data_IF_280101442764
#
_entry.id   IF_280101442764
#
_cell.length_a   1.000
_cell.length_b   1.000
_cell.length_c   1.000
_cell.angle_alpha   90.00
_cell.angle_beta   90.00
_cell.angle_gamma   90.00
#
_symmetry.space_group_name_H-M   'P 1'
#
loop_
_entity.id
_entity.type
_entity.pdbx_description
1 polymer ?
#
# COMPACT_ATOMS: atom_id res chain seq x y z
N UNK A 1 30.37 13.83 16.17
CA UNK A 1 29.59 12.29 16.37
C UNK A 1 28.87 11.83 15.30
N UNK A 2 28.99 10.67 15.42
CA UNK A 2 28.52 9.74 13.86
C UNK A 2 27.43 10.28 13.51
N UNK A 3 26.66 10.86 12.78
CA UNK A 3 25.66 11.15 11.70
C UNK A 3 24.13 10.11 11.83
N UNK A 4 24.78 8.71 11.20
CA UNK A 4 24.43 7.84 11.60
C UNK A 4 23.63 7.55 13.30
N UNK A 5 24.68 7.66 13.72
CA UNK A 5 23.90 7.56 15.59
C UNK A 5 23.09 8.92 15.86
N UNK A 6 23.27 10.09 15.62
CA UNK A 6 22.68 10.86 15.19
C UNK A 6 20.98 10.31 15.09
N UNK A 7 20.90 10.27 13.93
CA UNK A 7 19.19 9.99 13.16
C UNK A 7 18.67 8.84 14.00
N UNK A 8 19.63 7.82 14.34
CA UNK A 8 18.74 6.40 15.16
C UNK A 8 18.36 7.01 16.36
N UNK A 9 18.93 7.59 17.16
CA UNK A 9 18.74 8.37 18.53
C UNK A 9 17.68 9.44 18.48
N UNK A 10 17.42 10.15 17.34
CA UNK A 10 15.99 10.98 16.86
C UNK A 10 15.38 9.91 16.60
N UNK A 11 15.51 9.30 15.90
CA UNK A 11 14.19 8.12 15.14
C UNK A 11 13.46 7.25 16.86
N UNK A 12 14.68 6.82 17.61
CA UNK A 12 13.95 6.50 19.38
C UNK A 12 13.03 7.23 20.16
N UNK A 13 13.86 8.65 19.81
CA UNK A 13 12.70 9.37 20.60
C UNK A 13 11.79 9.97 19.80
N UNK A 14 11.13 8.86 18.84
CA UNK A 14 9.76 9.47 18.26
C UNK A 14 9.86 11.00 17.57
N UNK A 15 10.96 11.33 17.00
CA UNK A 15 11.58 12.31 15.89
C UNK A 15 11.92 11.85 14.74
N UNK A 16 10.96 11.32 13.34
CA UNK A 16 11.51 11.50 12.33
C UNK A 16 12.03 12.66 11.40
N UNK A 17 12.77 11.91 10.63
CA UNK A 17 14.19 13.06 10.14
C UNK A 17 14.43 12.38 8.74
N UNK A 18 14.53 13.34 7.91
CA UNK A 18 14.33 13.62 6.08
C UNK A 18 15.16 14.49 5.63
N UNK A 19 15.33 13.96 3.87
CA UNK A 19 15.86 15.37 3.76
C UNK A 19 14.88 15.56 2.32
N UNK A 20 14.71 16.75 1.85
CA UNK A 20 13.37 17.31 1.07
C UNK A 20 14.40 18.43 0.37
N UNK A 21 14.77 18.26 -1.07
CA UNK A 21 14.86 19.55 -1.87
C UNK A 21 16.37 20.40 -1.01
N UNK A 22 17.05 19.24 -0.57
CA UNK A 22 18.31 20.04 -0.12
C UNK A 22 18.15 20.63 1.67
N UNK A 23 17.01 19.94 2.08
CA UNK A 23 16.72 20.77 3.22
C UNK A 23 16.29 19.43 4.45
N UNK A 24 16.80 19.85 5.30
CA UNK A 24 16.52 18.63 6.78
C UNK A 24 14.86 19.49 6.90
N UNK A 25 14.26 18.07 6.77
CA UNK A 25 13.02 18.02 7.58
C UNK A 25 12.70 17.22 8.86
N UNK A 26 11.99 17.70 9.76
CA UNK A 26 11.45 16.73 10.62
C UNK A 26 10.58 16.40 11.08
N UNK A 27 9.88 15.23 12.09
CA UNK A 27 8.46 15.16 12.46
C UNK A 27 8.43 15.10 13.56
N UNK A 28 8.11 15.74 14.71
CA UNK A 28 7.98 15.34 15.99
C UNK A 28 6.32 15.05 16.50
N UNK A 29 5.75 13.83 17.10
CA UNK A 29 4.53 13.83 16.87
C UNK A 29 3.93 14.82 18.63
N UNK A 30 4.98 14.49 19.77
CA UNK A 30 4.67 15.24 21.07
C UNK A 30 5.69 16.08 21.22
N UNK A 31 5.20 17.66 21.18
CA UNK A 31 5.52 18.86 21.54
C UNK A 31 6.63 19.51 20.40
N UNK A 32 7.26 20.14 20.76
CA UNK A 32 8.25 20.97 19.88
C UNK A 32 9.79 20.18 19.73
N UNK A 33 11.00 20.53 18.81
CA UNK A 33 12.04 20.06 19.04
C UNK A 33 12.86 20.74 19.79
N UNK A 34 13.54 20.25 20.38
CA UNK A 34 14.34 21.04 21.36
C UNK A 34 15.77 21.88 20.61
N UNK A 35 15.48 23.16 21.31
CA UNK A 35 16.88 24.16 20.82
C UNK A 35 18.26 23.09 20.97
N UNK A 36 18.71 22.47 21.40
CA UNK A 36 19.80 21.73 21.51
C UNK A 36 20.09 20.52 19.85
N UNK A 37 18.84 20.21 19.93
CA UNK A 37 18.80 19.31 18.92
C UNK A 37 18.86 20.48 17.48
N UNK A 38 18.08 21.33 17.24
CA UNK A 38 17.79 22.17 16.67
C UNK A 38 19.23 22.12 16.03
N UNK A 39 20.04 22.84 17.09
CA UNK A 39 21.38 23.58 16.85
C UNK A 39 22.42 22.33 16.20
N UNK A 40 22.32 20.81 16.86
CA UNK A 40 23.31 20.19 16.17
C UNK A 40 22.52 19.62 14.79
N UNK A 41 21.62 19.90 14.21
CA UNK A 41 21.02 19.73 13.00
C UNK A 41 21.61 20.95 11.83
N UNK A 42 21.36 21.85 12.98
CA UNK A 42 21.81 23.12 11.91
C UNK A 42 23.60 23.55 11.50
N UNK A 43 24.03 22.81 12.82
CA UNK A 43 25.40 22.40 12.79
C UNK A 43 25.93 21.35 11.58
N UNK A 44 25.47 20.33 11.67
CA UNK A 44 25.73 19.07 10.87
C UNK A 44 25.26 19.12 9.74
N UNK A 45 24.39 20.42 8.98
CA UNK A 45 23.30 20.09 8.24
C UNK A 45 23.76 19.56 6.55
N UNK A 46 25.17 19.76 6.49
CA UNK A 46 25.86 19.18 5.37
C UNK A 46 26.07 17.90 5.17
N UNK A 47 26.61 17.38 6.33
CA UNK A 47 26.64 16.14 6.78
C UNK A 47 25.76 15.00 6.34
N UNK A 48 24.57 15.67 7.27
CA UNK A 48 23.26 14.48 7.63
C UNK A 48 22.82 14.67 5.61
N UNK A 49 22.76 15.98 5.18
CA UNK A 49 22.32 15.95 3.82
C UNK A 49 22.96 14.77 2.68
N UNK A 50 24.26 14.75 2.90
CA UNK A 50 24.76 13.78 2.34
C UNK A 50 24.44 12.50 2.48
N UNK A 51 24.81 12.03 3.85
CA UNK A 51 24.14 11.04 4.55
C UNK A 51 23.22 10.08 3.90
N UNK A 52 22.05 11.02 4.00
CA UNK A 52 20.78 10.53 3.57
C UNK A 52 20.90 10.33 1.85
N UNK A 53 21.08 11.20 1.38
CA UNK A 53 21.79 11.09 -0.30
C UNK A 53 22.39 9.93 -1.05
N UNK A 54 23.43 9.97 -0.05
CA UNK A 54 24.78 9.33 -0.61
C UNK A 54 24.71 7.92 -0.03
N UNK A 55 24.40 7.28 1.67
CA UNK A 55 24.42 6.10 2.20
C UNK A 55 22.88 5.82 2.29
N UNK A 56 22.70 6.25 3.33
CA UNK A 56 21.40 5.81 4.30
C UNK A 56 20.04 5.60 3.43
N UNK A 57 20.34 5.66 1.63
CA UNK A 57 18.96 5.83 0.25
C UNK A 57 18.84 4.17 0.48
N UNK A 58 20.43 3.03 0.38
CA UNK A 58 21.06 2.10 0.02
C UNK A 58 21.00 1.01 1.40
N UNK A 59 20.99 1.40 2.51
CA UNK A 59 21.01 0.61 3.68
C UNK A 59 20.03 -0.57 3.52
N UNK A 60 19.87 -1.32 4.13
CA UNK A 60 18.91 -2.28 4.32
C UNK A 60 17.51 -1.83 5.61
N UNK A 61 16.52 -1.91 5.53
CA UNK A 61 15.25 -1.27 6.28
C UNK A 61 14.59 -2.61 6.28
N UNK A 62 13.80 -2.71 7.36
CA UNK A 62 13.02 -3.82 8.00
C UNK A 62 11.52 -3.70 7.31
N UNK A 63 10.85 -4.37 6.86
CA UNK A 63 9.14 -4.78 6.16
C UNK A 63 8.62 -3.96 6.74
N UNK A 64 7.30 -3.39 6.28
CA UNK A 64 6.26 -3.20 7.05
C UNK A 64 5.57 -4.18 7.99
N UNK A 65 4.72 -3.82 8.70
CA UNK A 65 4.06 -4.85 9.13
C UNK A 65 2.98 -5.73 7.97
N UNK A 66 2.49 -5.17 7.53
CA UNK A 66 1.70 -5.57 6.00
C UNK A 66 2.87 -6.55 4.82
N UNK A 67 3.83 -5.82 4.57
CA UNK A 67 5.09 -6.51 3.90
C UNK A 67 5.57 -7.70 4.63
N UNK A 68 5.27 -7.92 5.62
CA UNK A 68 5.89 -9.10 6.39
C UNK A 68 5.02 -10.30 6.74
N UNK A 69 3.25 -9.74 6.73
CA UNK A 69 2.49 -10.78 6.16
C UNK A 69 2.14 -11.50 5.00
N UNK A 70 2.60 -10.26 3.81
CA UNK A 70 2.63 -10.88 2.50
C UNK A 70 4.03 -11.83 2.24
N UNK A 71 5.14 -11.78 2.77
CA UNK A 71 6.00 -12.70 3.07
C UNK A 71 6.12 -13.92 3.68
N UNK A 72 5.62 -13.75 4.57
CA UNK A 72 5.20 -15.01 5.00
C UNK A 72 4.23 -15.98 4.49
N UNK A 73 2.79 -15.26 3.77
CA UNK A 73 1.89 -15.43 3.11
C UNK A 73 2.43 -16.40 2.08
N UNK A 74 3.39 -16.55 1.56
CA UNK A 74 4.19 -17.29 0.29
C UNK A 74 4.91 -18.37 0.73
N UNK A 75 5.14 -18.54 2.15
CA UNK A 75 5.02 -20.20 2.81
C UNK A 75 4.32 -21.19 3.11
N UNK A 76 4.64 -22.14 2.01
CA UNK A 76 3.57 -23.43 2.47
C UNK A 76 3.15 -23.92 4.04
N UNK A 77 3.66 -23.20 4.50
CA UNK A 77 3.48 -23.36 5.72
C UNK A 77 2.05 -23.23 6.79
N UNK A 78 1.36 -22.42 5.94
CA UNK A 78 -0.03 -21.72 6.24
C UNK A 78 -1.21 -22.61 5.39
N UNK A 79 -2.18 -22.75 5.99
CA UNK A 79 -3.69 -23.40 5.25
C UNK A 79 -3.96 -22.83 3.49
N UNK A 80 -4.02 -21.17 3.49
CA UNK A 80 -4.25 -20.64 2.13
C UNK A 80 -2.67 -20.05 1.55
N UNK A 81 -1.47 -20.60 2.42
CA UNK A 81 -0.10 -20.41 1.81
C UNK A 81 0.13 -20.88 0.76
N UNK A 82 1.63 -20.30 -0.04
CA UNK A 82 2.00 -20.30 -1.76
C UNK A 82 1.02 -19.49 -2.41
N UNK A 83 1.34 -18.31 -1.91
CA UNK A 83 0.26 -17.16 -2.45
C UNK A 83 0.90 -15.77 -2.37
N UNK A 84 1.62 -15.55 -3.63
CA UNK A 84 1.54 -13.56 -3.73
C UNK A 84 0.40 -12.99 -3.74
N UNK A 85 0.76 -11.81 -2.84
CA UNK A 85 0.18 -10.77 -3.67
C UNK A 85 0.81 -10.16 -4.43
N UNK A 86 -0.34 -9.56 -5.26
CA UNK A 86 0.16 -9.77 -6.74
C UNK A 86 -1.11 -9.12 -7.62
N UNK A 87 -0.70 -8.10 -8.13
CA UNK A 87 -1.47 -7.21 -9.59
C UNK A 87 -1.77 -7.31 -10.56
N UNK A 88 -2.30 -7.85 -11.39
CA UNK A 88 -1.55 -7.91 -12.94
C UNK A 88 -3.26 -6.62 -13.40
N UNK A 89 -2.57 -6.08 -14.81
CA UNK A 89 -3.65 -5.17 -15.22
C UNK A 89 -3.66 -4.81 -16.41
N UNK A 90 -4.58 -4.83 -17.34
CA UNK A 90 -4.26 -5.06 -18.98
C UNK A 90 -5.09 -3.25 -18.69
N UNK A 91 -4.55 -2.63 -19.52
CA UNK A 91 -5.18 -0.88 -20.10
C UNK A 91 -4.83 -0.69 -21.44
N UNK A 92 -6.34 -0.37 -21.87
CA UNK A 92 -6.16 -0.07 -23.47
C UNK A 92 -5.78 1.46 -24.06
N UNK A 93 -5.01 1.48 -24.52
CA UNK A 93 -4.93 2.83 -25.11
C UNK A 93 -4.65 2.57 -27.09
N UNK A 94 -5.70 4.17 -27.52
CA UNK A 94 -5.72 3.71 -28.53
C UNK A 94 -4.15 3.61 -29.63
N UNK A 95 -3.31 4.41 -29.35
CA UNK A 95 -2.05 3.60 -29.41
C UNK A 95 -0.93 4.11 -29.03
N UNK A 96 0.23 3.15 -29.13
CA UNK A 96 1.57 3.70 -27.81
C UNK A 96 2.50 2.95 -28.20
N UNK A 97 3.56 4.13 -28.98
CA UNK A 97 4.76 3.62 -29.33
C UNK A 97 5.96 2.89 -28.25
N UNK A 98 5.87 1.41 -28.29
CA UNK A 98 6.48 0.45 -27.39
C UNK A 98 7.91 1.21 -27.05
N UNK A 99 8.92 1.59 -28.14
CA UNK A 99 9.57 2.37 -27.69
C UNK A 99 9.83 3.50 -26.94
N UNK A 100 9.01 4.08 -26.66
CA UNK A 100 8.90 5.48 -25.83
C UNK A 100 8.24 4.97 -24.25
N UNK A 101 7.35 3.55 -24.72
CA UNK A 101 6.91 3.05 -23.22
C UNK A 101 7.87 2.83 -22.92
N UNK A 102 8.71 1.72 -23.20
CA UNK A 102 10.25 1.43 -22.52
C UNK A 102 10.98 2.36 -21.88
N UNK A 103 11.57 3.47 -22.51
CA UNK A 103 12.35 5.08 -22.48
C UNK A 103 11.53 4.96 -20.99
N UNK A 104 10.06 5.74 -20.67
CA UNK A 104 9.29 6.15 -19.70
C UNK A 104 9.51 5.25 -18.63
N UNK A 105 9.61 4.48 -18.85
CA UNK A 105 9.25 3.19 -17.53
C UNK A 105 10.94 3.05 -17.08
N UNK A 106 11.81 3.28 -17.96
CA UNK A 106 12.90 3.36 -17.41
C UNK A 106 13.21 4.30 -16.52
N UNK A 107 12.81 5.47 -17.16
CA UNK A 107 12.90 6.97 -16.22
C UNK A 107 12.26 7.00 -14.65
N UNK A 108 11.12 6.37 -14.76
CA UNK A 108 9.81 5.75 -13.23
C UNK A 108 11.01 4.93 -12.67
N UNK A 109 11.09 3.46 -13.04
CA UNK A 109 12.24 2.88 -12.67
C UNK A 109 13.53 3.77 -11.75
N UNK A 110 13.96 4.39 -12.62
CA UNK A 110 15.56 5.44 -11.59
C UNK A 110 14.79 6.37 -11.01
N UNK A 111 13.86 7.05 -10.92
CA UNK A 111 13.24 7.90 -10.45
C UNK A 111 12.46 7.17 -8.60
N UNK A 112 11.89 5.80 -9.05
CA UNK A 112 10.96 5.88 -7.98
C UNK A 112 12.06 4.39 -7.25
N UNK A 113 12.45 4.65 -5.81
CA UNK A 113 13.89 3.42 -4.92
C UNK A 113 12.96 2.32 -5.48
N UNK A 114 11.58 2.26 -4.54
CA UNK A 114 10.81 0.89 -4.56
C UNK A 114 10.66 -0.07 -5.85
N UNK A 115 10.82 0.15 -7.57
CA UNK A 115 10.83 -0.08 -8.31
C UNK A 115 12.45 -0.71 -8.58
N UNK A 116 12.99 -0.43 -7.93
CA UNK A 116 14.99 -1.10 -7.48
C UNK A 116 14.63 -1.93 -6.20
N UNK A 117 13.59 -2.10 -5.45
CA UNK A 117 13.90 -2.61 -4.33
C UNK A 117 13.80 -4.32 -4.23
N UNK A 118 14.69 -4.94 -3.49
CA UNK A 118 14.71 -6.46 -3.32
C UNK A 118 14.01 -6.85 -1.89
N UNK A 119 13.37 -7.67 -1.45
CA UNK A 119 13.29 -7.95 -0.29
C UNK A 119 13.49 -9.72 0.48
N UNK A 120 14.67 -9.43 1.17
CA UNK A 120 15.35 -10.43 1.56
C UNK A 120 14.80 -11.27 2.93
N UNK A 121 14.60 -12.58 2.84
CA UNK A 121 14.00 -14.02 3.84
C UNK A 121 13.98 -13.47 5.37
N UNK A 122 15.37 -12.68 5.47
CA UNK A 122 15.95 -12.16 7.03
C UNK A 122 14.79 -10.82 7.21
N UNK A 123 13.62 -10.76 6.15
CA UNK A 123 12.44 -9.56 6.59
C UNK A 123 13.05 -8.42 6.86
N UNK A 124 13.77 -8.01 6.06
CA UNK A 124 15.04 -6.70 5.47
C UNK A 124 14.57 -6.51 3.72
N UNK A 125 14.58 -5.43 3.48
CA UNK A 125 14.31 -5.12 2.16
C UNK A 125 15.69 -3.91 1.77
N UNK A 126 16.11 -3.68 0.95
CA UNK A 126 17.16 -3.00 0.33
C UNK A 126 16.84 -2.93 -1.29
N UNK A 127 16.93 -1.04 -1.64
CA UNK A 127 17.04 -0.51 -2.95
C UNK A 127 18.70 -0.83 -3.75
N UNK A 128 18.35 -1.13 -4.81
CA UNK A 128 19.29 -1.44 -5.58
C UNK A 128 20.27 0.10 -6.07
N UNK A 129 21.32 0.09 -6.04
CA UNK A 129 22.17 1.12 -6.57
C UNK A 129 21.84 1.22 -7.76
N UNK A 130 22.17 0.48 -8.75
CA UNK A 130 22.65 0.62 -10.13
C UNK A 130 21.60 -0.63 -10.66
N UNK A 131 20.43 -1.00 -11.43
CA UNK A 131 19.96 -1.67 -12.17
C UNK A 131 20.12 -1.81 -14.04
N UNK A 132 19.84 -3.05 -14.34
CA UNK A 132 20.52 -2.55 -15.85
C UNK A 132 18.85 -2.18 -16.31
N UNK A 133 19.15 -1.39 -17.63
CA UNK A 133 18.14 -0.83 -18.40
C UNK A 133 16.73 -2.36 -18.52
N UNK A 134 15.72 -1.92 -18.10
CA UNK A 134 14.71 -2.98 -18.20
C UNK A 134 13.68 -3.00 -19.49
N UNK A 135 13.88 -4.25 -20.00
CA UNK A 135 13.19 -4.76 -21.27
C UNK A 135 11.85 -4.61 -21.28
N UNK A 136 10.86 -4.03 -22.03
CA UNK A 136 9.80 -4.31 -21.89
C UNK A 136 9.42 -5.76 -23.00
N UNK A 137 8.27 -6.17 -22.50
CA UNK A 137 7.71 -7.28 -23.21
C UNK A 137 6.95 -6.69 -24.52
N UNK A 138 6.93 -7.34 -25.59
CA UNK A 138 6.17 -6.99 -26.47
C UNK A 138 5.70 -7.95 -27.29
N UNK A 139 4.35 -8.19 -27.47
CA UNK A 139 3.88 -9.48 -28.17
C UNK A 139 2.69 -9.00 -29.24
N UNK A 140 1.54 -9.61 -29.83
CA UNK A 140 0.90 -9.55 -30.53
C UNK A 140 -0.33 -10.33 -29.98
N UNK A 141 -0.19 -10.85 -28.61
CA UNK A 141 -1.19 -11.80 -28.37
C UNK A 141 -1.39 -11.03 -26.94
N UNK A 142 -2.55 -10.90 -26.39
CA UNK A 142 -2.86 -10.48 -25.00
C UNK A 142 -2.88 -11.59 -23.85
N UNK A 143 -3.41 -13.17 -24.62
CA UNK A 143 -3.69 -13.57 -24.03
C UNK A 143 -2.44 -14.85 -23.16
N UNK A 144 -1.27 -14.52 -24.51
CA UNK A 144 0.42 -14.60 -23.77
C UNK A 144 0.26 -14.31 -22.31
N UNK A 145 0.42 -12.63 -22.81
CA UNK A 145 1.21 -12.32 -21.60
C UNK A 145 -0.06 -12.51 -20.35
N UNK A 146 -1.14 -12.70 -20.31
CA UNK A 146 -2.06 -13.12 -19.62
C UNK A 146 -1.57 -13.99 -18.70
N UNK A 147 -1.61 -15.38 -19.45
CA UNK A 147 -1.67 -16.52 -19.02
C UNK A 147 -0.14 -16.83 -18.42
N UNK A 148 1.22 -15.76 -18.75
CA UNK A 148 1.79 -15.67 -17.78
C UNK A 148 2.17 -14.90 -16.57
N UNK A 149 1.35 -13.95 -16.94
CA UNK A 149 1.35 -12.46 -15.32
C UNK A 149 0.21 -12.64 -14.57
N UNK A 150 -0.74 -13.33 -14.98
CA UNK A 150 -1.89 -13.03 -13.94
C UNK A 150 -1.84 -13.41 -12.68
N UNK A 151 -0.60 -14.88 -12.62
CA UNK A 151 -0.86 -15.56 -11.44
C UNK A 151 0.93 -15.94 -10.98
N UNK A 152 1.54 -14.66 -11.46
CA UNK A 152 2.94 -14.61 -11.56
C UNK A 152 3.49 -14.78 -9.85
N UNK A 153 4.65 -15.71 -9.46
CA UNK A 153 5.03 -15.45 -8.28
C UNK A 153 6.35 -14.78 -8.80
N UNK A 154 6.79 -13.84 -8.26
CA UNK A 154 7.86 -13.19 -8.28
C UNK A 154 9.04 -13.71 -7.15
N UNK A 155 10.62 -13.93 -7.68
CA UNK A 155 11.53 -14.44 -6.53
C UNK A 155 12.01 -13.01 -6.12
N UNK A 156 11.75 -12.65 -4.93
CA UNK A 156 11.65 -11.54 -3.78
C UNK A 156 13.56 -10.83 -3.82
N UNK A 157 13.88 -12.09 -3.86
CA UNK A 157 15.70 -11.44 -3.56
C UNK A 157 16.44 -11.72 -4.95
N UNK A 158 15.48 -11.05 -5.89
CA UNK A 158 16.13 -10.49 -7.31
C UNK A 158 15.16 -9.22 -7.75
N UNK A 159 15.70 -8.75 -8.60
CA UNK A 159 14.84 -6.95 -9.02
C UNK A 159 14.87 -8.34 -10.85
N UNK A 160 13.73 -7.59 -11.54
CA UNK A 160 13.11 -6.63 -10.71
C UNK A 160 11.26 -7.75 -10.00
N UNK A 161 10.30 -7.20 -9.07
CA UNK A 161 9.66 -7.50 -8.68
C UNK A 161 7.89 -7.18 -9.36
N UNK A 162 8.30 -6.49 -11.14
CA UNK A 162 7.57 -6.03 -11.32
C UNK A 162 7.80 -6.82 -13.17
N UNK A 163 6.68 -6.47 -13.85
CA UNK A 163 6.83 -7.00 -15.37
C UNK A 163 6.10 -5.75 -15.76
N UNK A 164 5.95 -5.24 -16.88
CA UNK A 164 5.71 -4.25 -18.10
C UNK A 164 5.63 -4.83 -19.59
N UNK A 165 4.57 -4.98 -20.50
CA UNK A 165 4.89 -5.08 -21.40
C UNK A 165 3.91 -4.04 -22.15
N UNK A 166 3.92 -4.71 -23.52
CA UNK A 166 2.71 -4.15 -24.21
C UNK A 166 2.15 -4.95 -25.31
N UNK A 167 0.68 -5.21 -25.67
CA UNK A 167 0.10 -5.70 -26.87
C UNK A 167 -0.38 -4.90 -27.76
N UNK A 168 0.53 -4.90 -29.60
CA UNK A 168 -0.13 -4.45 -30.49
C UNK A 168 -1.16 -4.64 -31.22
N UNK A 169 -2.40 -4.60 -31.63
CA UNK A 169 -3.48 -4.90 -31.88
C UNK A 169 -3.47 -3.97 -33.32
N UNK A 170 -4.00 -4.30 -34.34
CA UNK A 170 -4.29 -3.78 -35.26
C UNK A 170 -5.74 -2.03 -35.03
N UNK A 171 -6.10 -1.95 -34.15
CA UNK A 171 -6.89 -0.91 -33.38
C UNK A 171 -6.75 -0.19 -32.32
N UNK A 172 -5.30 -1.07 -31.25
CA UNK A 172 -5.60 -0.53 -29.94
C UNK A 172 -3.75 -1.20 -29.24
N UNK A 173 -3.13 -0.54 -28.90
CA UNK A 173 -2.29 -1.27 -27.96
C UNK A 173 -2.95 -1.34 -26.20
N UNK A 174 -2.40 -2.32 -25.71
CA UNK A 174 -2.76 -2.68 -24.39
C UNK A 174 -1.51 -3.18 -23.80
N UNK A 175 -1.18 -1.79 -22.91
CA UNK A 175 -0.62 -2.18 -21.27
C UNK A 175 -0.98 -2.74 -20.73
N UNK A 176 0.07 -4.01 -20.72
CA UNK A 176 0.12 -4.70 -19.37
C UNK A 176 1.15 -4.65 -18.08
N UNK A 177 0.83 -4.52 -17.18
CA UNK A 177 1.38 -4.67 -16.05
C UNK A 177 1.21 -5.11 -14.30
N UNK A 178 2.29 -5.71 -14.04
CA UNK A 178 2.30 -6.76 -13.31
C UNK A 178 3.09 -6.49 -12.22
N UNK A 179 2.55 -6.49 -11.00
CA UNK A 179 2.91 -5.98 -9.88
C UNK A 179 3.12 -6.85 -8.37
N UNK A 180 4.37 -7.19 -7.92
CA UNK A 180 3.87 -7.39 -6.52
C UNK A 180 3.91 -6.65 -5.53
N UNK A 181 3.12 -6.70 -4.54
CA UNK A 181 2.32 -5.54 -3.63
C UNK A 181 3.73 -5.20 -2.53
N UNK A 182 4.67 -6.17 -2.42
CA UNK A 182 5.94 -5.82 -1.88
C UNK A 182 6.35 -4.63 -1.71
N UNK A 183 6.45 -4.24 -3.30
CA UNK A 183 7.33 -2.74 -3.68
C UNK A 183 6.33 -1.42 -3.75
N UNK A 184 5.15 -1.83 -4.30
CA UNK A 184 3.38 -1.13 -4.27
C UNK A 184 2.36 -1.29 -4.07
N UNK A 185 2.02 -0.78 -3.10
CA UNK A 185 0.43 -0.61 -3.31
C UNK A 185 -0.40 -0.13 -4.47
N UNK A 186 -1.47 -0.22 -4.29
CA UNK A 186 -2.83 -0.26 -5.46
C UNK A 186 -2.27 1.75 -5.53
N UNK A 187 -2.79 2.50 -4.67
CA UNK A 187 -2.07 3.94 -5.00
C UNK A 187 -1.16 4.31 -5.36
N UNK A 188 0.29 3.40 -5.18
CA UNK A 188 1.62 3.28 -5.75
C UNK A 188 1.33 3.42 -7.01
N UNK A 189 0.78 2.21 -7.88
CA UNK A 189 0.45 1.85 -9.07
C UNK A 189 -0.37 2.80 -9.84
N UNK A 190 -1.34 3.19 -9.26
CA UNK A 190 -2.25 4.34 -9.65
C UNK A 190 -1.23 5.49 -10.07
N UNK A 191 -0.38 5.63 -8.89
CA UNK A 191 0.18 7.07 -8.80
C UNK A 191 1.53 7.27 -10.31
N UNK A 192 2.23 5.59 -10.60
CA UNK A 192 2.63 5.66 -11.94
C UNK A 192 2.48 5.23 -12.61
N UNK A 193 1.36 4.73 -13.13
CA UNK A 193 0.29 5.13 -14.48
C UNK A 193 0.14 6.35 -14.70
N UNK A 194 0.16 7.87 -13.57
CA UNK A 194 -0.53 9.00 -14.08
C UNK A 194 0.46 10.09 -14.44
N UNK A 195 2.13 9.38 -13.97
CA UNK A 195 3.19 10.01 -14.46
C UNK A 195 3.36 9.52 -15.40
N UNK A 196 3.29 7.57 -15.61
CA UNK A 196 3.42 7.46 -17.17
C UNK A 196 2.55 8.34 -18.12
N UNK A 197 1.63 8.57 -18.11
CA UNK A 197 0.86 9.24 -19.06
C UNK A 197 0.72 10.80 -19.16
N UNK A 198 1.41 10.80 -17.88
CA UNK A 198 1.54 12.67 -18.08
C UNK A 198 3.18 12.92 -19.14
N UNK A 199 3.60 12.27 -18.68
CA UNK A 199 5.44 11.95 -19.65
C UNK A 199 5.20 11.00 -20.90
N UNK A 200 4.22 10.48 -21.05
CA UNK A 200 4.02 10.37 -22.61
C UNK A 200 2.93 11.07 -23.47
N UNK A 201 1.99 12.19 -22.88
CA UNK A 201 1.40 12.55 -23.66
C UNK A 201 1.91 13.89 -23.69
N UNK A 202 3.06 14.48 -23.13
CA UNK A 202 4.12 15.72 -22.91
C UNK A 202 2.76 16.70 -22.07
N UNK A 203 2.11 16.22 -20.91
CA UNK A 203 1.51 16.89 -20.00
C UNK A 203 2.37 17.07 -18.94
N UNK A 204 3.61 16.81 -18.69
CA UNK A 204 4.47 17.62 -17.83
C UNK A 204 5.59 16.87 -17.69
N UNK A 205 6.51 17.28 -17.14
CA UNK A 205 8.03 16.52 -16.98
C UNK A 205 7.97 15.47 -16.12
N UNK A 206 6.78 15.24 -15.71
CA UNK A 206 6.81 14.50 -14.04
C UNK A 206 8.07 14.38 -13.18
N UNK A 207 8.35 15.80 -13.02
CA UNK A 207 9.32 16.04 -12.00
C UNK A 207 8.87 16.44 -10.45
N UNK A 208 7.67 15.97 -10.07
CA UNK A 208 6.90 16.10 -8.91
C UNK A 208 8.38 15.41 -8.24
N UNK A 209 9.23 15.68 -7.32
CA UNK A 209 9.63 14.90 -6.56
C UNK A 209 9.21 14.58 -5.39
N UNK A 210 9.26 12.71 -5.44
CA UNK A 210 9.37 12.78 -3.77
C UNK A 210 9.64 13.23 -2.79
N UNK A 211 8.91 13.61 -1.78
CA UNK A 211 9.25 14.22 -0.64
C UNK A 211 9.98 13.31 0.33
N UNK A 212 9.71 12.51 0.42
CA UNK A 212 10.43 11.14 1.42
C UNK A 212 10.37 10.22 0.60
N UNK A 213 11.70 9.12 0.86
CA UNK A 213 11.87 7.97 0.27
C UNK A 213 10.51 6.85 1.35
N UNK A 214 10.09 6.29 0.59
CA UNK A 214 9.76 4.83 1.36
C UNK A 214 10.32 4.18 2.67
N UNK A 215 11.89 3.93 2.57
CA UNK A 215 12.38 3.87 3.51
C UNK A 215 12.65 4.73 4.44
N UNK A 216 12.81 6.07 3.98
CA UNK A 216 12.64 7.49 5.64
C UNK A 216 11.39 7.19 6.44
N UNK A 217 10.57 7.05 5.78
CA UNK A 217 8.73 7.08 5.73
C UNK A 217 8.91 5.49 6.99
N UNK A 218 8.64 4.07 6.39
CA UNK A 218 8.85 3.06 7.87
C UNK A 218 9.99 3.17 8.85
N UNK A 219 11.30 3.73 8.48
CA UNK A 219 12.05 4.30 9.71
C UNK A 219 11.93 5.05 11.09
N UNK A 220 10.56 6.35 10.44
CA UNK A 220 10.19 7.27 11.04
C UNK A 220 8.91 6.87 11.42
N UNK A 221 8.42 6.18 11.00
CA UNK A 221 6.75 5.54 11.46
C UNK A 221 7.06 4.51 12.57
N UNK A 222 8.36 3.39 12.21
CA UNK A 222 8.93 2.66 13.11
C UNK A 222 9.51 3.50 14.89
N UNK A 223 10.06 4.41 14.27
CA UNK A 223 10.61 5.35 15.91
C UNK A 223 9.18 6.30 16.16
N UNK A 224 7.91 6.29 15.74
CA UNK A 224 6.71 6.71 16.00
C UNK A 224 5.70 5.51 17.25
N UNK A 225 6.63 4.52 16.99
CA UNK A 225 5.98 3.42 17.94
C UNK A 225 6.58 3.74 19.47
N UNK A 226 7.55 4.64 19.99
CA UNK A 226 7.61 5.27 20.96
C UNK A 226 6.83 6.74 21.35
N UNK A 227 5.61 6.61 20.85
CA UNK A 227 4.97 8.06 21.13
C UNK A 227 3.50 7.72 21.74
N UNK A 228 2.99 8.87 22.44
CA UNK A 228 1.62 8.73 23.23
C UNK A 228 0.87 8.18 22.60
N UNK A 229 0.20 8.95 21.22
CA UNK A 229 -0.63 8.52 20.21
C UNK A 229 -0.50 6.95 20.54
N UNK A 230 0.47 6.33 19.73
CA UNK A 230 1.01 4.72 19.67
C UNK A 230 0.54 3.89 20.44
N UNK A 231 0.68 4.50 22.30
CA UNK A 231 0.10 3.81 23.05
C UNK A 231 -1.09 3.88 23.64
N UNK A 232 -1.97 5.01 23.35
CA UNK A 232 -2.99 5.12 23.17
C UNK A 232 -4.07 3.88 22.07
N UNK A 233 -3.71 4.15 20.92
CA UNK A 233 -4.14 3.69 20.05
C UNK A 233 -3.69 2.12 20.26
N UNK A 234 -2.77 1.40 20.53
CA UNK A 234 -2.91 -0.27 21.08
C UNK A 234 -3.43 -0.62 22.26
N UNK A 235 -3.59 0.52 23.29
CA UNK A 235 -4.49 0.65 24.27
C UNK A 235 -6.09 0.62 24.03
N UNK A 236 -6.21 0.70 22.90
CA UNK A 236 -7.55 0.80 22.91
C UNK A 236 -7.92 -0.76 21.75
N UNK A 237 -6.71 -1.07 20.93
CA UNK A 237 -7.36 -2.29 20.08
C UNK A 237 -6.79 -3.67 21.55
N UNK A 238 -5.83 -3.25 22.15
CA UNK A 238 -5.94 -4.52 23.21
C UNK A 238 -7.55 -4.70 24.07
N UNK A 239 -8.52 -3.74 24.50
CA UNK A 239 -8.94 -3.55 25.27
C UNK A 239 -10.51 -4.30 24.44
N UNK A 240 -10.16 -4.28 23.21
CA UNK A 240 -11.22 -4.87 22.09
C UNK A 240 -10.70 -6.03 21.97
N UNK A 241 -9.62 -6.94 21.90
CA UNK A 241 -9.11 -8.28 21.34
C UNK A 241 -9.98 -9.53 22.46
N UNK A 242 -10.61 -9.53 23.35
CA UNK A 242 -11.10 -10.78 23.66
C UNK A 242 -12.83 -10.49 23.62
N UNK A 243 -13.20 -9.24 22.56
CA UNK A 243 -14.80 -9.00 22.52
C UNK A 243 -14.06 -8.88 20.68
N UNK A 244 -13.48 -8.63 20.13
CA UNK A 244 -13.57 -8.94 18.62
C UNK A 244 -14.21 -10.40 17.81
N UNK A 245 -15.47 -10.66 17.44
CA UNK A 245 -15.32 -11.52 16.97
C UNK A 245 -14.60 -12.60 16.14
N UNK A 246 -14.87 -13.59 15.60
CA UNK A 246 -14.05 -14.76 14.97
C UNK A 246 -14.91 -14.30 13.38
N UNK A 247 -13.96 -14.83 12.55
CA UNK A 247 -14.08 -14.80 11.03
C UNK A 247 -15.64 -15.17 10.87
N UNK A 248 -16.39 -14.69 9.79
CA UNK A 248 -17.70 -15.57 9.12
C UNK A 248 -17.27 -16.96 8.81
N UNK A 249 -18.41 -17.78 9.63
CA UNK A 249 -18.35 -19.15 9.16
C UNK A 249 -18.78 -19.49 7.89
N UNK A 250 -18.16 -19.41 6.84
CA UNK A 250 -19.35 -19.75 5.26
C UNK A 250 -18.60 -20.88 5.20
N UNK A 251 -19.98 -21.62 4.60
CA UNK A 251 -20.30 -22.49 3.70
C UNK A 251 -19.05 -23.65 2.54
N UNK A 252 -18.09 -24.76 3.24
CA UNK A 252 -17.07 -25.10 2.47
C UNK A 252 -17.06 -25.98 1.79
N UNK A 253 -16.74 -26.29 0.59
CA UNK A 253 -16.79 -27.46 -0.55
C UNK A 253 -15.73 -28.80 0.42
N UNK A 254 -16.50 -29.85 0.66
CA UNK A 254 -15.40 -30.98 1.66
C UNK A 254 -14.48 -31.55 0.78
N UNK A 255 -14.50 -31.25 -0.67
CA UNK A 255 -13.37 -31.97 -1.59
C UNK A 255 -13.33 -31.47 -2.66
N UNK A 256 -13.10 -29.68 -2.50
CA UNK A 256 -12.45 -28.92 -3.09
C UNK A 256 -10.51 -29.25 -3.48
N UNK A 257 -10.35 -29.49 -4.82
CA UNK A 257 -8.77 -29.38 -4.93
C UNK A 257 -8.04 -27.99 -4.77
N UNK A 258 -7.26 -28.12 -3.71
CA UNK A 258 -6.87 -26.92 -3.18
C UNK A 258 -5.82 -26.46 -4.64
N UNK A 259 -6.29 -24.88 -4.81
CA UNK A 259 -6.02 -24.56 -6.16
C UNK A 259 -4.90 -22.95 -5.43
N UNK A 260 -4.21 -22.67 -5.96
CA UNK A 260 -3.67 -21.36 -5.77
C UNK A 260 -3.66 -20.34 -6.92
N UNK A 261 -4.57 -20.26 -7.70
CA UNK A 261 -4.99 -19.57 -8.31
C UNK A 261 -6.24 -18.54 -7.88
N UNK A 262 -6.44 -17.31 -8.45
CA UNK A 262 -7.14 -16.55 -7.87
C UNK A 262 -8.53 -16.59 -9.10
N UNK A 263 -9.53 -16.44 -9.05
CA UNK A 263 -10.55 -16.55 -9.98
C UNK A 263 -11.44 -15.22 -9.83
N UNK A 264 -11.61 -14.61 -10.64
CA UNK A 264 -11.77 -13.09 -10.50
C UNK A 264 -13.21 -13.09 -10.94
N UNK A 265 -14.06 -12.65 -10.22
CA UNK A 265 -15.60 -12.30 -10.72
C UNK A 265 -16.00 -10.95 -10.66
N UNK A 266 -16.78 -9.90 -11.96
CA UNK A 266 -16.81 -9.00 -11.88
C UNK A 266 -18.31 -8.66 -12.03
N UNK A 267 -18.62 -7.69 -11.63
CA UNK A 267 -20.10 -7.24 -11.75
C UNK A 267 -19.53 -5.62 -12.04
N UNK A 268 -20.31 -4.53 -12.59
CA UNK A 268 -20.41 -3.29 -13.00
C UNK A 268 -21.61 -2.67 -12.45
N UNK A 269 -21.84 -1.84 -11.56
CA UNK A 269 -23.28 -1.17 -11.30
C UNK A 269 -22.89 0.20 -12.21
N UNK A 270 -24.60 0.02 -12.62
CA UNK A 270 -24.61 1.10 -13.71
C UNK A 270 -24.68 2.45 -12.78
N UNK A 271 -24.45 3.57 -13.68
CA UNK A 271 -24.19 5.35 -12.93
C UNK A 271 -25.12 5.57 -12.04
N UNK A 272 -26.62 5.11 -12.34
CA UNK A 272 -27.59 5.11 -12.28
C UNK A 272 -27.61 4.65 -10.52
N UNK A 273 -27.41 2.99 -10.57
CA UNK A 273 -27.25 2.42 -8.85
C UNK A 273 -26.45 3.46 -8.05
N UNK A 274 -24.99 4.07 -8.85
CA UNK A 274 -24.05 4.35 -8.07
C UNK A 274 -24.60 5.55 -7.37
N UNK A 275 -25.56 6.03 -8.30
CA UNK A 275 -25.84 7.59 -7.85
C UNK A 275 -27.40 7.48 -6.33
N UNK A 276 -27.94 6.41 -6.39
CA UNK A 276 -28.84 6.01 -5.44
C UNK A 276 -28.33 5.46 -4.11
N UNK A 277 -26.89 4.95 -4.34
CA UNK A 277 -25.57 4.82 -3.46
C UNK A 277 -25.52 5.66 -2.18
N UNK A 278 -25.36 6.96 -3.30
CA UNK A 278 -24.40 8.37 -2.94
C UNK A 278 -25.39 9.12 -2.45
N UNK A 279 -26.83 8.80 -2.79
CA UNK A 279 -28.32 9.73 -2.60
C UNK A 279 -28.47 9.38 -0.70
N UNK A 280 -28.81 7.86 -0.68
CA UNK A 280 -28.91 7.12 0.60
C UNK A 280 -27.71 7.27 1.76
N UNK A 281 -26.81 7.64 1.31
CA UNK A 281 -25.52 7.81 2.42
C UNK A 281 -25.48 9.44 2.66
N UNK A 282 -25.76 10.31 1.75
CA UNK A 282 -25.86 11.73 1.98
C UNK A 282 -26.82 11.59 3.02
N UNK A 283 -28.19 11.25 2.54
CA UNK A 283 -29.74 11.82 3.56
C UNK A 283 -29.35 10.80 4.77
N UNK A 284 -28.41 9.78 4.68
CA UNK A 284 -28.61 9.34 6.37
C UNK A 284 -26.77 9.86 7.40
N UNK A 285 -26.04 10.64 6.44
CA UNK A 285 -24.80 11.34 7.07
C UNK A 285 -24.13 10.09 7.12
N UNK A 286 -23.95 9.48 6.45
CA UNK A 286 -22.74 8.48 6.27
C UNK A 286 -21.92 8.46 4.92
N UNK A 287 -20.92 7.85 4.84
CA UNK A 287 -20.06 7.41 3.32
C UNK A 287 -20.30 6.42 2.60
N UNK A 288 -20.40 6.80 0.96
CA UNK A 288 -20.78 5.57 0.57
C UNK A 288 -20.13 4.23 0.75
N UNK A 289 -18.76 4.50 1.17
CA UNK A 289 -17.97 3.14 1.61
C UNK A 289 -18.79 2.02 3.00
N UNK A 290 -19.53 3.03 3.45
CA UNK A 290 -19.43 2.21 5.04
C UNK A 290 -20.79 1.54 4.09
N UNK A 291 -21.95 2.41 3.53
CA UNK A 291 -23.10 1.58 2.71
C UNK A 291 -23.05 1.02 1.96
N UNK A 292 -21.69 0.57 1.19
CA UNK A 292 -21.06 -0.25 0.59
C UNK A 292 -21.05 -1.78 1.35
N UNK A 293 -19.81 -1.50 2.43
CA UNK A 293 -19.55 -2.48 3.40
C UNK A 293 -20.92 -3.14 3.73
N UNK A 294 -21.49 -2.28 4.12
CA UNK A 294 -22.78 -2.95 5.20
C UNK A 294 -23.63 -3.89 4.71
N UNK A 295 -23.66 -3.11 2.92
CA UNK A 295 -24.10 -4.31 2.40
C UNK A 295 -23.63 -5.32 1.72
N UNK A 296 -22.49 -5.03 1.65
CA UNK A 296 -21.79 -6.45 1.80
C UNK A 296 -21.42 -7.72 3.15
N UNK A 297 -21.63 -6.94 3.79
CA UNK A 297 -21.97 -7.79 5.74
C UNK A 297 -22.70 -8.09 5.30
N UNK A 298 -24.33 -7.69 4.74
CA UNK A 298 -25.39 -8.24 5.05
C UNK A 298 -25.38 -9.86 3.99
N UNK A 299 -24.38 -10.01 2.52
CA UNK A 299 -24.47 -10.25 2.12
C UNK A 299 -23.72 -11.81 2.62
N UNK A 300 -22.64 -11.58 3.22
CA UNK A 300 -21.61 -12.49 4.20
C UNK A 300 -22.78 -13.11 5.27
N UNK A 301 -23.46 -12.20 5.92
CA UNK A 301 -24.54 -12.61 7.01
C UNK A 301 -25.42 -13.83 6.86
N UNK A 302 -26.25 -13.88 5.25
CA UNK A 302 -26.74 -14.33 4.91
C UNK A 302 -26.21 -15.75 5.03
N UNK A 303 -25.33 -15.59 4.42
CA UNK A 303 -24.57 -17.71 3.96
C UNK A 303 -23.61 -17.94 5.31
N UNK A 304 -23.38 -16.79 6.45
CA UNK A 304 -22.76 -17.30 7.47
C UNK A 304 -23.21 -17.57 8.93
N UNK A 305 -22.89 -19.00 9.17
CA UNK A 305 -23.37 -19.51 10.24
C UNK A 305 -23.65 -18.52 11.61
N UNK A 306 -22.49 -17.84 11.77
CA UNK A 306 -22.24 -16.96 12.73
C UNK A 306 -22.93 -15.76 12.23
N UNK A 307 -23.75 -14.23 13.19
CA UNK A 307 -24.59 -13.09 13.23
C UNK A 307 -23.48 -12.36 13.28
N UNK A 308 -22.68 -12.26 14.14
CA UNK A 308 -21.37 -11.83 14.33
C UNK A 308 -19.94 -12.14 14.38
N UNK A 309 -19.39 -11.22 13.70
CA UNK A 309 -18.24 -12.12 12.71
C UNK A 309 -17.80 -10.30 12.77
N UNK A 310 -16.07 -10.65 12.66
CA UNK A 310 -15.13 -9.72 11.59
C UNK A 310 -14.62 -9.65 10.60
N UNK A 311 -14.85 -8.59 9.77
CA UNK A 311 -14.11 -8.43 8.49
C UNK A 311 -12.51 -7.30 8.62
N UNK A 312 -11.47 -7.90 7.66
CA UNK A 312 -10.32 -7.56 7.45
C UNK A 312 -10.52 -6.20 6.63
N UNK A 313 -10.75 -5.07 7.23
CA UNK A 313 -10.82 -3.75 6.14
C UNK A 313 -9.22 -3.49 5.57
N UNK A 314 -9.03 -2.98 4.44
CA UNK A 314 -7.53 -2.53 4.02
C UNK A 314 -7.78 -1.46 3.83
N UNK A 315 -6.92 -0.72 4.72
CA UNK A 315 -6.95 0.77 5.02
C UNK A 315 -5.47 1.08 3.49
N UNK A 316 -5.46 2.40 3.40
CA UNK A 316 -4.16 2.74 2.76
C UNK A 316 -3.81 3.97 3.70
N UNK A 317 -2.56 3.91 4.84
CA UNK A 317 -1.89 5.12 5.70
C UNK A 317 -0.90 5.74 4.84
N UNK A 318 -1.21 6.92 4.47
CA UNK A 318 -0.06 7.90 4.18
C UNK A 318 -0.57 9.09 5.01
N UNK A 319 0.85 9.33 5.55
CA UNK A 319 0.45 10.17 6.62
C UNK A 319 1.23 11.69 6.30
N UNK A 320 -0.02 11.89 6.00
CA UNK A 320 -0.15 13.61 5.01
C UNK A 320 0.86 14.71 5.98
N UNK A 321 1.58 14.34 7.08
CA UNK A 321 2.66 15.21 7.36
C UNK A 321 3.63 15.00 7.27
N UNK A 322 3.91 14.00 6.02
CA UNK A 322 4.65 14.23 4.95
C UNK A 322 4.35 14.88 3.82
N UNK A 323 5.03 15.74 3.70
CA UNK A 323 4.35 16.76 2.17
C UNK A 323 4.68 15.32 0.84
N UNK A 324 4.04 15.87 -0.09
CA UNK A 324 4.56 15.49 -1.06
C UNK A 324 4.18 13.19 -0.94
N UNK A 325 3.41 12.82 0.32
CA UNK A 325 3.84 11.02 0.66
C UNK A 325 2.93 10.39 -0.88
N UNK A 326 2.03 11.28 -0.97
CA UNK A 326 1.18 10.56 -2.14
C UNK A 326 1.63 10.40 -2.86
N UNK A 327 3.38 10.86 -3.53
CA UNK A 327 4.07 10.86 -5.12
C UNK A 327 5.24 9.51 -4.77
N UNK A 328 4.70 9.28 -3.23
CA UNK A 328 6.01 8.21 -2.83
C UNK A 328 5.47 6.90 -2.79
N UNK A 329 6.58 6.42 -3.62
CA UNK A 329 5.73 4.50 -4.13
C UNK A 329 6.44 3.62 -3.18
N UNK A 330 5.20 2.78 -2.81
CA UNK A 330 5.52 1.39 -1.81
C UNK A 330 4.47 1.17 -0.93
N UNK A 331 4.67 -0.03 -0.88
CA UNK A 331 3.19 -0.52 0.12
C UNK A 331 2.81 0.54 1.30
N UNK A 332 1.95 1.21 1.62
CA UNK A 332 1.52 1.79 2.47
C UNK A 332 0.39 1.18 3.20
N UNK A 333 0.00 0.01 2.78
CA UNK A 333 -1.05 -0.79 3.09
C UNK A 333 -1.07 -1.13 4.65
N UNK A 334 -2.82 -0.95 5.53
CA UNK A 334 -2.49 -1.52 6.39
C UNK A 334 -4.10 -2.13 6.60
N UNK A 335 -4.33 -2.73 7.91
CA UNK A 335 -5.40 -3.58 7.97
C UNK A 335 -6.04 -3.11 9.35
N UNK A 336 -7.43 -2.97 8.93
CA UNK A 336 -8.10 -2.69 10.76
C UNK A 336 -9.43 -3.99 10.49
N UNK A 337 -9.82 -4.11 12.29
CA UNK A 337 -10.69 -5.29 12.08
C UNK A 337 -11.93 -4.67 12.61
N UNK A 338 -13.05 -4.73 11.07
CA UNK A 338 -14.33 -4.77 11.89
C UNK A 338 -14.88 -5.12 12.21
N UNK A 339 -15.47 -4.67 13.18
CA UNK A 339 -16.49 -6.11 14.25
C UNK A 339 -18.18 -5.66 13.34
N UNK A 340 -18.82 -6.87 12.87
CA UNK A 340 -19.95 -6.62 12.43
C UNK A 340 -21.17 -7.59 13.32
N UNK A 341 -22.19 -6.79 13.88
CA UNK A 341 -23.12 -7.43 15.04
C UNK A 341 -24.60 -7.72 13.93
N UNK A 342 -24.93 -8.71 13.66
CA UNK A 342 -26.31 -8.73 13.32
C UNK A 342 -27.20 -9.57 13.42
N UNK A 343 -26.76 -10.23 14.92
CA UNK A 343 -27.39 -10.59 15.87
C UNK A 343 -28.62 -10.58 16.37
N UNK A 344 -29.28 -9.19 16.27
CA UNK A 344 -30.96 -8.39 16.54
C UNK A 344 -30.98 -7.64 15.41
N UNK A 345 -32.48 -7.76 15.21
CA UNK A 345 -32.95 -7.00 14.35
C UNK A 345 -32.74 -5.59 14.35
N UNK A 346 -32.29 -4.97 13.11
CA UNK A 346 -31.68 -3.63 13.30
C UNK A 346 -32.32 -2.90 11.75
N UNK A 347 -32.78 -1.91 11.74
CA UNK A 347 -33.19 -1.20 10.45
C UNK A 347 -31.77 -1.03 9.68
N UNK A 348 -32.05 -0.76 8.35
CA UNK A 348 -30.48 -1.32 7.92
C UNK A 348 -29.78 0.43 7.59
N UNK A 349 -30.57 1.28 7.78
CA UNK A 349 -29.79 3.07 8.17
C UNK A 349 -29.04 2.83 9.37
N UNK A 350 -29.72 2.76 10.59
CA UNK A 350 -28.93 2.55 11.67
C UNK A 350 -27.94 1.61 11.24
N UNK A 351 -27.98 0.80 10.90
CA UNK A 351 -26.46 -0.60 10.57
C UNK A 351 -25.62 0.56 10.23
N UNK A 352 -26.25 1.18 9.28
CA UNK A 352 -25.06 1.11 8.23
C UNK A 352 -24.48 2.34 8.96
N UNK A 353 -25.10 3.65 9.71
CA UNK A 353 -24.63 4.42 10.83
C UNK A 353 -23.50 4.18 11.76
N UNK A 354 -23.97 2.88 12.66
CA UNK A 354 -23.05 2.54 13.22
C UNK A 354 -21.87 1.67 12.51
N UNK A 355 -22.17 0.75 11.31
CA UNK A 355 -20.49 0.69 11.00
C UNK A 355 -19.98 1.65 9.91
N UNK A 356 -20.63 3.02 10.02
CA UNK A 356 -19.98 4.31 10.24
C UNK A 356 -19.07 4.78 10.82
N UNK A 357 -19.47 5.19 11.90
CA UNK A 357 -19.38 5.53 13.50
C UNK A 357 -17.88 4.43 13.79
N UNK A 358 -18.03 3.45 13.71
CA UNK A 358 -16.70 2.04 14.23
C UNK A 358 -15.91 2.43 12.87
N UNK A 359 -16.08 2.50 11.40
CA UNK A 359 -14.66 2.75 10.79
C UNK A 359 -13.76 4.13 11.20
N UNK A 360 -14.85 4.81 11.45
CA UNK A 360 -13.79 6.52 12.33
C UNK A 360 -13.32 6.50 13.48
N UNK A 361 -14.32 5.89 13.95
CA UNK A 361 -13.36 5.30 15.75
C UNK A 361 -12.20 4.13 15.13
N UNK A 362 -11.52 3.34 14.54
CA UNK A 362 -10.98 2.19 14.34
C UNK A 362 -9.83 3.18 13.33
N UNK A 363 -10.33 4.23 12.16
CA UNK A 363 -9.19 5.26 11.65
C UNK A 363 -8.41 5.92 12.60
N UNK A 364 -8.86 6.67 13.73
CA UNK A 364 -8.52 7.29 14.52
C UNK A 364 -7.46 6.70 15.06
N UNK A 365 -7.86 5.81 15.41
CA UNK A 365 -6.65 4.52 16.05
C UNK A 365 -5.42 3.61 15.44
N UNK A 366 -5.68 4.08 14.18
CA UNK A 366 -4.88 3.47 12.67
C UNK A 366 -3.21 3.35 13.40
N UNK A 367 -2.46 4.46 13.88
CA UNK A 367 -1.05 4.08 13.97
C UNK A 367 -0.67 3.21 14.72
N UNK A 368 -1.76 1.94 15.14
CA UNK A 368 -1.41 0.59 15.78
C UNK A 368 -2.61 -0.32 14.99
N UNK A 369 -1.94 -0.80 14.01
CA UNK A 369 -2.49 -2.05 12.87
C UNK A 369 -3.08 -3.17 13.70
N UNK A 370 -3.98 -3.54 13.35
CA UNK A 370 -4.52 -4.92 13.63
C UNK A 370 -3.76 -6.29 13.49
#
# INVERSE_FOLDING_TARGET
>A
MEVSKLIQNMREQGIGIWTEGGKIRYLKKDGKLDDDIKNILIYNKKEIISYFEERERFDKFPLTDIQMAYLLGRKNSFEYGDVASHLYLELDYPALDSVKVQKIWNQLIDKHDMLRAIVLEDGTQEVLRDVAEYPIYISTKCEEIRSKWSDKYYNTETWPMFDIGVTEDKEKTTLHLSFDFLIADWASIWTLLIEFETIYYNKGNGDEKCAISFRNYVLNEMGMKNSSRYRRDKEYWKNRLDIIPEAPVLPMRSNAEKSNKFIRMARKLSAEDWEKIKFFSSQNSVTPTATVLSIFALCIERWSVNKKFSLNLTTLIRNNKYTGIYNTIGDFTSVDVLEIDLSEKIIFADFVKNVNKQIFEDLDHSSYSG
#
